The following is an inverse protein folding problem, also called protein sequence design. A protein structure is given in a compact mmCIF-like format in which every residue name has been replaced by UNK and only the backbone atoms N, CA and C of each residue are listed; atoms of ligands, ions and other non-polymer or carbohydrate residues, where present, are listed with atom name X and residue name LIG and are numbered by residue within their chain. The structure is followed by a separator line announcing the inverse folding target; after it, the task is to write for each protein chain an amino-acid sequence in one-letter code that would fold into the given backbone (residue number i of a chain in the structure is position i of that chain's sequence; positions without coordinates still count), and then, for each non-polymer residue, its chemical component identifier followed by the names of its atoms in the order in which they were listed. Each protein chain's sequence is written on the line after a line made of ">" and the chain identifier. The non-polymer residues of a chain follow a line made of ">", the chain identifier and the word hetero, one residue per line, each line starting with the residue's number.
data_IF_672666811438
#
_entry.id   IF_672666811438
#
_cell.length_a   1.000
_cell.length_b   1.000
_cell.length_c   1.000
_cell.angle_alpha   90.00
_cell.angle_beta   90.00
_cell.angle_gamma   90.00
#
_symmetry.space_group_name_H-M   'P 1'
#
loop_
_entity.id
_entity.type
_entity.pdbx_description
1 polymer ?
#
# COMPACT_ATOMS: atom_id res chain seq x y z
N UNK A 1 -25.07 15.71 1.83
CA UNK A 1 -23.67 14.80 2.20
C UNK A 1 -22.86 15.14 3.36
N UNK A 2 -22.51 14.19 4.06
CA UNK A 2 -21.95 14.76 5.48
C UNK A 2 -20.49 14.31 5.88
N UNK A 3 -19.88 12.86 4.92
CA UNK A 3 -18.86 12.32 4.73
C UNK A 3 -18.60 12.08 3.58
N UNK A 4 -17.23 12.23 3.41
CA UNK A 4 -17.09 11.28 1.93
C UNK A 4 -16.03 10.08 2.48
N UNK A 5 -15.90 9.03 2.27
CA UNK A 5 -15.34 7.55 2.04
C UNK A 5 -15.44 6.97 0.49
N UNK A 6 -14.31 7.21 0.38
CA UNK A 6 -14.11 7.03 -1.33
C UNK A 6 -12.72 6.78 -1.74
N UNK A 7 -12.08 6.47 -0.81
CA UNK A 7 -10.39 6.22 -1.41
C UNK A 7 -9.40 7.22 -1.17
N UNK A 8 -10.04 8.41 -0.51
CA UNK A 8 -9.66 9.78 -0.55
C UNK A 8 -8.18 10.06 0.10
N UNK A 9 -6.90 10.45 -0.22
CA UNK A 9 -5.97 10.59 -0.24
C UNK A 9 -5.74 11.74 0.48
N UNK A 10 -5.40 11.92 1.68
CA UNK A 10 -5.01 12.96 2.72
C UNK A 10 -4.58 14.27 1.43
N UNK A 11 -4.91 15.44 1.11
CA UNK A 11 -4.61 16.51 0.10
C UNK A 11 -4.44 17.37 1.16
N UNK A 12 -3.59 18.12 1.52
CA UNK A 12 -2.89 19.49 2.67
C UNK A 12 -3.28 20.46 2.11
N UNK A 13 -2.94 20.76 0.52
CA UNK A 13 -3.67 22.13 -0.42
C UNK A 13 -4.85 22.19 0.03
N UNK A 14 -6.00 21.13 0.34
CA UNK A 14 -7.25 21.22 0.77
C UNK A 14 -8.00 21.56 1.68
N UNK A 15 -6.89 21.46 3.17
CA UNK A 15 -7.33 21.21 4.31
C UNK A 15 -7.74 23.11 4.30
N UNK A 16 -7.86 24.17 3.66
CA UNK A 16 -9.06 24.91 3.94
C UNK A 16 -10.47 25.08 3.79
N UNK A 17 -11.28 23.87 3.20
CA UNK A 17 -12.47 23.55 2.82
C UNK A 17 -13.56 22.42 3.72
N UNK A 18 -12.07 21.03 3.87
CA UNK A 18 -11.74 20.28 4.15
C UNK A 18 -11.10 19.86 5.50
N UNK A 19 -11.89 19.18 5.98
CA UNK A 19 -10.91 18.39 7.21
C UNK A 19 -10.79 16.52 7.11
N UNK A 20 -9.37 16.24 7.46
CA UNK A 20 -9.36 14.79 6.89
C UNK A 20 -9.62 14.25 8.30
N UNK A 21 -9.91 13.05 8.58
CA UNK A 21 -10.12 12.00 9.92
C UNK A 21 -8.07 11.45 9.74
N UNK A 22 -8.08 10.67 11.17
CA UNK A 22 -7.17 10.36 11.42
C UNK A 22 -6.96 8.79 9.94
N UNK A 23 -5.96 8.85 9.06
CA UNK A 23 -6.01 7.60 8.36
C UNK A 23 -6.55 6.30 8.77
N UNK A 24 -7.23 5.55 8.41
CA UNK A 24 -8.08 4.41 8.16
C UNK A 24 -7.32 3.48 7.42
N UNK A 25 -6.68 3.71 6.46
CA UNK A 25 -5.46 2.60 5.41
C UNK A 25 -4.47 3.05 5.05
N UNK A 26 -3.93 2.73 4.40
CA UNK A 26 -2.47 3.18 3.56
C UNK A 26 -2.37 2.20 2.29
N UNK A 27 -2.87 3.19 1.25
CA UNK A 27 -2.80 2.53 0.08
C UNK A 27 -1.54 2.65 -0.86
N UNK A 28 -0.54 2.93 0.12
CA UNK A 28 0.62 3.46 -0.77
C UNK A 28 1.60 1.77 -1.30
N UNK A 29 2.40 1.97 -1.61
CA UNK A 29 3.43 0.70 -2.64
C UNK A 29 4.05 -0.08 -1.57
N UNK A 30 3.87 -1.28 -1.88
CA UNK A 30 4.21 -2.62 -0.99
C UNK A 30 5.18 -3.56 -1.27
N UNK A 31 6.02 -3.43 -0.70
CA UNK A 31 7.14 -4.71 -1.31
C UNK A 31 6.41 -6.29 -0.82
N UNK A 32 6.84 -7.16 -1.94
CA UNK A 32 6.28 -8.14 -1.70
C UNK A 32 7.09 -9.48 -2.13
N UNK A 33 7.07 -10.50 -1.37
CA UNK A 33 8.37 -11.50 -1.72
C UNK A 33 7.39 -12.41 -0.98
N UNK A 34 8.50 -14.15 -1.53
CA UNK A 34 7.69 -15.17 -1.28
C UNK A 34 8.07 -15.36 0.32
N UNK A 35 6.67 -16.13 1.05
CA UNK A 35 7.11 -16.71 2.33
C UNK A 35 7.93 -16.78 2.96
N UNK A 36 9.65 -17.50 1.69
CA UNK A 36 10.16 -18.00 2.39
C UNK A 36 11.44 -18.12 2.59
N UNK A 37 11.40 -16.18 1.92
CA UNK A 37 12.11 -15.74 1.28
C UNK A 37 12.55 -15.05 2.48
N UNK A 38 14.28 -14.91 3.11
CA UNK A 38 14.71 -14.00 4.12
C UNK A 38 15.87 -12.78 4.22
N UNK A 39 15.74 -12.89 3.06
CA UNK A 39 17.03 -11.87 2.55
C UNK A 39 16.78 -10.40 2.48
N UNK A 40 15.08 -10.44 1.95
CA UNK A 40 14.57 -9.29 1.48
C UNK A 40 13.57 -9.15 2.78
N UNK A 41 14.00 -7.87 3.63
CA UNK A 41 13.22 -7.05 4.24
C UNK A 41 12.59 -5.85 3.65
N UNK A 42 13.32 -5.12 3.08
CA UNK A 42 13.30 -4.33 3.13
C UNK A 42 13.84 -3.42 1.67
N UNK A 43 13.14 -2.47 1.03
CA UNK A 43 13.87 -1.89 -0.51
C UNK A 43 15.30 -1.97 -0.26
N UNK A 44 15.88 -1.61 0.71
CA UNK A 44 17.81 -1.62 0.77
C UNK A 44 18.00 -2.98 0.40
N UNK A 45 17.75 -3.83 0.26
CA UNK A 45 18.38 -5.62 0.00
C UNK A 45 18.18 -5.94 -0.95
N UNK A 46 17.39 -4.91 -1.61
CA UNK A 46 17.26 -5.27 -3.43
C UNK A 46 18.59 -4.84 -4.14
N UNK A 47 19.72 -5.35 -3.80
CA UNK A 47 21.25 -4.78 -3.94
C UNK A 47 21.71 -6.21 -4.86
N UNK A 48 21.74 -5.68 -6.62
CA UNK A 48 22.06 -7.03 -7.20
C UNK A 48 20.46 -8.03 -7.51
N UNK A 49 19.45 -7.74 -6.92
CA UNK A 49 17.94 -8.20 -7.12
C UNK A 49 16.87 -7.79 -8.22
N UNK A 50 16.20 -8.58 -8.43
CA UNK A 50 15.20 -8.32 -9.51
C UNK A 50 13.99 -7.74 -9.17
N UNK A 51 13.56 -6.35 -9.27
CA UNK A 51 12.41 -5.99 -8.66
C UNK A 51 11.45 -6.28 -9.69
N UNK A 52 9.87 -6.71 -9.66
CA UNK A 52 9.08 -6.60 -10.82
C UNK A 52 7.83 -5.66 -10.33
N UNK A 53 7.30 -4.51 -11.21
CA UNK A 53 6.78 -3.70 -11.15
C UNK A 53 5.61 -3.30 -12.45
N UNK A 54 4.17 -3.00 -11.91
CA UNK A 54 3.34 -2.52 -13.31
C UNK A 54 4.02 -1.45 -13.88
N UNK A 55 4.05 -1.45 -15.09
CA UNK A 55 4.66 -0.22 -16.30
C UNK A 55 3.54 0.57 -16.17
N UNK A 56 4.38 1.67 -15.55
CA UNK A 56 4.06 3.36 -15.33
C UNK A 56 3.07 3.66 -14.23
N UNK A 57 2.64 2.87 -13.45
CA UNK A 57 2.02 2.95 -12.18
C UNK A 57 3.40 3.29 -11.42
N UNK A 58 2.62 4.05 -10.46
CA UNK A 58 3.42 4.78 -9.41
C UNK A 58 4.45 3.82 -8.27
N UNK A 59 4.36 2.36 -8.85
CA UNK A 59 5.38 1.22 -8.42
C UNK A 59 6.60 1.63 -9.35
N UNK A 60 6.60 1.61 -10.39
CA UNK A 60 7.40 1.85 -10.89
C UNK A 60 8.92 3.09 -11.30
N UNK A 61 7.40 4.37 -10.57
CA UNK A 61 8.17 5.78 -10.41
C UNK A 61 8.96 5.43 -9.10
N UNK A 62 8.47 5.08 -8.17
CA UNK A 62 9.37 4.74 -6.79
C UNK A 62 10.09 3.74 -7.19
N UNK A 63 10.64 2.44 -7.76
CA UNK A 63 11.32 1.54 -8.15
C UNK A 63 12.23 2.43 -8.69
N UNK A 64 12.19 3.26 -9.82
CA UNK A 64 13.17 3.99 -10.46
C UNK A 64 13.88 5.11 -9.68
N UNK A 65 13.31 5.56 -8.58
CA UNK A 65 13.97 6.05 -7.42
C UNK A 65 14.95 5.61 -6.77
N UNK A 66 14.48 4.31 -6.10
CA UNK A 66 15.21 3.21 -5.58
C UNK A 66 16.27 3.09 -6.43
N UNK A 67 16.02 2.57 -7.70
CA UNK A 67 17.60 2.07 -8.45
C UNK A 67 18.85 3.23 -8.41
N UNK A 68 18.21 4.75 -8.22
CA UNK A 68 19.77 5.34 -8.31
C UNK A 68 20.35 5.38 -6.75
N UNK A 69 19.56 4.89 -5.69
CA UNK A 69 20.37 4.34 -4.46
C UNK A 69 21.26 3.21 -4.38
N UNK A 70 19.67 1.80 -4.96
CA UNK A 70 20.53 0.81 -4.73
C UNK A 70 21.43 -0.11 -5.77
N UNK A 71 22.46 -0.23 -6.06
CA UNK A 71 23.46 -0.73 -6.87
C UNK A 71 23.07 -2.11 -7.41
N UNK A 72 23.02 -2.45 -8.86
CA UNK A 72 23.14 -3.20 -9.51
C UNK A 72 21.71 -3.91 -9.30
N UNK A 73 20.31 -2.79 -8.73
CA UNK A 73 19.08 -3.13 -9.00
C UNK A 73 18.30 -2.74 -9.97
N UNK A 74 17.74 -4.22 -10.58
CA UNK A 74 17.40 -4.61 -12.18
C UNK A 74 15.63 -4.45 -11.93
N UNK A 75 15.16 -3.22 -12.22
CA UNK A 75 13.69 -3.38 -12.44
C UNK A 75 13.12 -4.01 -13.76
N UNK A 76 12.19 -4.92 -13.54
CA UNK A 76 11.47 -5.12 -14.68
C UNK A 76 10.26 -5.31 -14.54
N UNK A 77 9.63 -3.97 -15.94
CA UNK A 77 8.17 -3.71 -16.07
C UNK A 77 7.67 -4.92 -16.39
N UNK A 78 6.41 -4.99 -15.97
CA UNK A 78 5.41 -5.80 -16.70
C UNK A 78 3.79 -5.09 -17.23
N UNK A 79 3.18 -5.63 -17.68
CA UNK A 79 1.66 -4.82 -18.44
C UNK A 79 0.75 -4.68 -17.27
N UNK A 80 0.80 -5.51 -16.04
CA UNK A 80 -0.19 -5.54 -14.80
C UNK A 80 0.34 -6.10 -14.06
N UNK A 81 -0.51 -5.74 -12.73
CA UNK A 81 0.37 -5.89 -11.23
C UNK A 81 0.42 -7.29 -10.84
N UNK A 82 -0.53 -8.37 -11.75
CA UNK A 82 -1.08 -9.39 -11.79
C UNK A 82 0.13 -10.31 -12.26
N UNK A 83 0.78 -10.16 -13.10
CA UNK A 83 1.68 -10.24 -14.12
C UNK A 83 3.33 -9.95 -13.77
N UNK A 84 3.40 -8.82 -13.06
CA UNK A 84 4.36 -8.38 -11.96
C UNK A 84 4.44 -9.27 -10.94
N UNK A 85 3.44 -9.53 -10.09
CA UNK A 85 3.79 -10.93 -9.05
C UNK A 85 3.67 -12.36 -9.45
N UNK A 86 3.03 -12.52 -10.77
CA UNK A 86 3.44 -13.83 -11.19
C UNK A 86 4.79 -13.79 -11.33
N UNK A 87 5.31 -12.75 -11.90
CA UNK A 87 6.77 -13.03 -11.89
C UNK A 87 7.84 -13.48 -10.60
N UNK A 88 7.06 -12.96 -9.57
CA UNK A 88 7.47 -13.64 -7.92
C UNK A 88 7.35 -15.05 -7.61
N UNK A 89 6.26 -15.24 -7.89
CA UNK A 89 5.98 -16.83 -7.53
C UNK A 89 6.31 -17.46 -8.56
N UNK A 90 7.23 -17.25 -9.80
CA UNK A 90 8.08 -18.29 -10.91
C UNK A 90 9.15 -18.05 -10.70
N UNK A 91 10.07 -17.16 -9.70
CA UNK A 91 11.14 -16.65 -9.64
C UNK A 91 11.75 -16.59 -10.80
N UNK A 92 11.22 -15.57 -11.31
CA UNK A 92 11.59 -14.68 -12.41
C UNK A 92 12.43 -13.26 -11.92
N UNK A 93 11.69 -12.57 -11.26
CA UNK A 93 11.67 -11.82 -10.24
C UNK A 93 11.97 -12.27 -8.50
N UNK A 94 12.70 -11.72 -7.72
CA UNK A 94 13.11 -11.97 -6.45
C UNK A 94 11.89 -10.88 -5.70
N UNK A 95 11.56 -9.60 -6.16
CA UNK A 95 10.54 -9.10 -5.38
C UNK A 95 9.17 -8.45 -6.41
N UNK A 96 8.67 -7.68 -5.68
CA UNK A 96 7.07 -7.13 -6.43
C UNK A 96 6.82 -5.18 -5.53
N UNK A 97 7.09 -4.47 -6.47
CA UNK A 97 6.52 -3.09 -5.86
C UNK A 97 5.07 -2.90 -6.41
N UNK A 98 4.36 -2.96 -5.63
CA UNK A 98 2.90 -3.11 -6.08
C UNK A 98 2.01 -2.01 -5.62
N UNK A 99 0.65 -1.63 -5.20
CA UNK A 99 0.06 -0.78 -4.65
C UNK A 99 -0.65 -1.52 -3.63
N UNK A 100 -0.92 -0.70 -2.64
CA UNK A 100 -1.34 -2.46 -1.44
C UNK A 100 -2.66 -2.82 -1.47
N UNK A 101 -3.70 -2.12 -2.20
CA UNK A 101 -4.90 -2.69 -2.70
C UNK A 101 -4.70 -3.76 -3.54
N UNK A 102 -3.88 -3.86 -4.80
CA UNK A 102 -3.57 -4.70 -5.84
C UNK A 102 -3.29 -6.08 -5.05
N UNK A 103 -1.91 -5.56 -4.39
CA UNK A 103 -1.16 -6.67 -3.80
C UNK A 103 -1.89 -7.46 -2.77
N UNK A 104 -2.83 -7.26 -1.92
CA UNK A 104 -2.80 -7.71 -0.74
C UNK A 104 -4.29 -8.84 -1.66
N UNK A 105 -5.17 -7.82 -2.58
CA UNK A 105 -6.42 -8.79 -3.39
C UNK A 105 -5.57 -9.85 -4.05
N UNK A 106 -4.24 -9.77 -4.42
CA UNK A 106 -3.30 -11.11 -5.06
C UNK A 106 -3.35 -11.79 -4.33
N UNK A 107 -2.57 -11.50 -2.86
CA UNK A 107 -2.33 -12.27 -1.94
C UNK A 107 -3.31 -13.22 -1.25
N UNK A 108 -4.26 -12.89 -1.23
CA UNK A 108 -5.87 -13.79 -0.95
C UNK A 108 -5.70 -15.51 -1.84
N UNK A 109 -5.03 -15.45 -2.73
CA UNK A 109 -4.82 -16.52 -3.56
C UNK A 109 -3.52 -17.13 -3.48
N UNK A 110 -2.88 -16.79 -2.99
CA UNK A 110 -1.00 -16.97 -3.15
C UNK A 110 -0.55 -16.61 -2.25
N UNK A 111 -0.85 -17.77 -0.75
CA UNK A 111 -0.28 -17.98 0.39
C UNK A 111 1.05 -18.20 0.18
N UNK A 112 2.35 -18.65 -0.92
CA UNK A 112 3.31 -18.32 -0.96
C UNK A 112 4.20 -17.02 -1.04
N UNK A 113 2.75 -15.82 -0.95
CA UNK A 113 3.79 -14.70 -1.12
C UNK A 113 3.63 -14.01 -0.01
N UNK A 114 4.04 -12.79 0.85
CA UNK A 114 4.06 -11.69 1.67
C UNK A 114 4.16 -10.62 1.78
N UNK A 115 3.68 -9.48 1.96
CA UNK A 115 4.14 -7.75 2.33
C UNK A 115 5.31 -8.17 3.24
N UNK A 116 6.74 -7.46 2.53
CA UNK A 116 7.70 -7.39 3.48
C UNK A 116 7.94 -5.98 4.35
N UNK A 117 7.43 -4.99 3.52
CA UNK A 117 7.50 -3.77 3.69
C UNK A 117 6.34 -3.10 3.12
N UNK A 118 5.56 -1.73 3.98
CA UNK A 118 5.04 -0.73 3.34
C UNK A 118 6.28 0.19 2.65
N UNK A 119 5.96 0.60 1.89
CA UNK A 119 7.55 1.23 1.28
C UNK A 119 6.64 3.40 0.63
N UNK A 120 5.51 3.30 0.60
CA UNK A 120 5.22 4.58 0.72
C UNK A 120 3.69 5.25 1.47
N UNK A 121 3.67 6.12 1.59
CA UNK A 121 2.61 6.24 2.61
C UNK A 121 1.54 7.09 1.62
N UNK A 122 0.45 6.46 1.22
CA UNK A 122 -0.94 7.03 0.93
C UNK A 122 -1.70 6.96 1.66
N UNK A 123 -1.90 8.03 2.98
CA UNK A 123 -3.13 7.32 3.77
C UNK A 123 -4.58 7.85 3.53
N UNK A 124 -5.47 6.91 3.28
CA UNK A 124 -7.08 7.05 2.85
C UNK A 124 -7.44 7.59 4.03
N UNK A 125 -8.39 8.64 4.20
CA UNK A 125 -8.97 9.37 5.48
C UNK A 125 -10.66 9.65 5.15
N UNK A 126 -11.48 9.95 5.98
CA UNK A 126 -12.46 10.04 6.15
C UNK A 126 -12.81 11.84 5.66
N UNK A 127 -13.00 12.54 4.51
CA UNK A 127 -13.56 13.82 4.61
C UNK A 127 -14.30 14.01 5.21
N UNK A 128 -14.92 15.37 5.79
CA UNK A 128 -16.26 16.42 6.12
C UNK A 128 -15.62 17.95 5.72
N UNK A 129 -16.50 18.82 6.14
CA UNK A 129 -16.25 19.83 5.93
C UNK A 129 -15.60 20.69 7.51
N UNK A 130 -14.53 21.31 6.91
CA UNK A 130 -14.06 22.36 7.85
C UNK A 130 -14.21 22.75 9.32
N UNK A 131 -15.77 23.19 8.77
CA UNK A 131 -16.48 23.49 10.28
C UNK A 131 -16.81 22.40 11.09
N UNK A 132 -16.87 21.05 10.17
CA UNK A 132 -17.90 20.05 11.04
C UNK A 132 -17.18 19.53 12.25
N UNK A 133 -16.68 20.31 13.24
CA UNK A 133 -15.37 19.93 14.07
C UNK A 133 -15.89 18.64 15.10
N UNK A 134 -17.19 18.62 15.63
CA UNK A 134 -17.88 17.67 16.43
C UNK A 134 -17.90 16.12 16.10
N UNK A 135 -18.67 16.48 14.03
CA UNK A 135 -18.46 15.37 13.56
C UNK A 135 -17.22 14.29 13.22
N UNK A 136 -16.01 15.21 13.18
CA UNK A 136 -14.57 14.48 12.92
C UNK A 136 -14.00 14.35 13.93
N UNK A 137 -14.43 14.77 15.29
CA UNK A 137 -14.07 13.91 16.85
C UNK A 137 -14.43 13.07 16.84
N UNK A 138 -15.94 12.64 16.52
CA UNK A 138 -16.76 11.26 16.42
C UNK A 138 -16.11 9.96 15.58
N UNK A 139 -15.95 10.67 14.18
CA UNK A 139 -15.28 10.14 13.70
C UNK A 139 -13.87 9.25 13.86
N UNK A 140 -12.81 10.12 14.56
CA UNK A 140 -11.80 9.57 15.22
C UNK A 140 -11.66 8.64 16.19
N UNK A 141 -13.06 9.15 17.00
CA UNK A 141 -13.12 7.91 18.19
C UNK A 141 -13.50 6.84 17.76
N UNK A 142 -14.50 6.85 16.71
CA UNK A 142 -15.01 5.55 16.18
C UNK A 142 -13.82 4.91 15.49
N UNK A 143 -12.79 5.36 15.09
CA UNK A 143 -11.42 4.63 14.01
C UNK A 143 -10.44 4.15 15.37
N UNK A 144 -10.74 4.96 15.80
CA UNK A 144 -9.73 4.70 17.24
C UNK A 144 -10.44 3.62 17.74
N UNK A 145 -11.27 3.47 17.92
CA UNK A 145 -12.01 2.27 18.71
C UNK A 145 -12.07 1.05 17.99
N UNK A 146 -12.03 1.18 15.94
CA UNK A 146 -12.23 -0.02 15.80
C UNK A 146 -10.79 -0.43 15.38
N UNK A 147 -9.95 0.39 15.84
CA UNK A 147 -7.75 -0.50 15.61
C UNK A 147 -7.83 -1.09 17.18
N UNK A 148 -8.38 -0.54 18.34
CA UNK A 148 -8.04 -0.90 19.41
C UNK A 148 -8.74 -2.31 19.53
N UNK A 149 -9.97 -2.75 19.07
CA UNK A 149 -10.51 -3.77 18.95
C UNK A 149 -10.14 -4.33 17.78
N UNK A 150 -9.24 -4.23 17.12
CA UNK A 150 -9.19 -5.16 15.63
C UNK A 150 -10.30 -5.34 15.01
N UNK A 151 -11.12 -4.51 14.93
CA UNK A 151 -12.23 -4.67 13.80
C UNK A 151 -12.02 -4.10 12.48
N UNK A 152 -10.92 -2.76 12.69
CA UNK A 152 -10.74 -2.23 11.78
C UNK A 152 -10.06 -3.37 10.69
N UNK A 153 -9.01 -4.38 11.19
CA UNK A 153 -7.72 -5.40 10.52
C UNK A 153 -9.09 -6.02 10.07
N UNK A 154 -9.89 -6.53 10.73
CA UNK A 154 -10.44 -7.38 10.33
C UNK A 154 -11.71 -7.31 9.11
N UNK A 155 -12.01 -6.43 9.19
CA UNK A 155 -12.57 -5.38 8.17
C UNK A 155 -11.81 -5.52 6.63
N UNK A 156 -10.60 -4.75 7.05
CA UNK A 156 -8.99 -4.63 5.55
C UNK A 156 -9.18 -6.22 5.70
N UNK A 157 -9.12 -7.22 6.30
CA UNK A 157 -8.86 -8.36 5.81
C UNK A 157 -9.86 -9.35 5.25
N UNK A 158 -10.81 -9.04 5.56
CA UNK A 158 -11.89 -9.30 4.79
C UNK A 158 -12.45 -8.96 3.44
N UNK A 159 -11.74 -7.82 2.56
CA UNK A 159 -12.08 -7.17 1.59
C UNK A 159 -10.55 -7.13 0.87
N UNK A 160 -9.75 -7.32 1.29
CA UNK A 160 -8.48 -6.89 0.65
C UNK A 160 -7.38 -8.20 1.21
N UNK A 161 -7.76 -9.08 2.06
CA UNK A 161 -6.70 -10.07 3.00
C UNK A 161 -5.87 -9.67 3.84
N UNK A 162 -5.42 -10.61 4.31
CA UNK A 162 -4.36 -10.30 5.50
C UNK A 162 -3.12 -9.87 4.95
#
# INVERSE_FOLDING_TARGET
>A
VDVLLSALVVAPERDRDFAFSEPYFNAGQVLIVPVDEKDIAEMADLDGRTLAVELGALGHVEATAWAKRIPDLTIRPYTTSDEALTAVTTGEADAALIDAISGRLYLKEQPQLQIAQEVTVEPFALVVRIEDEQLLNQLNTSLENLRQSGELDAIIGKWLGD
#
